data_IF_698853231652
#
_entry.id   IF_698853231652
#
_cell.length_a   1.000
_cell.length_b   1.000
_cell.length_c   1.000
_cell.angle_alpha   90.00
_cell.angle_beta   90.00
_cell.angle_gamma   90.00
#
_symmetry.space_group_name_H-M   'P 1'
#
loop_
_entity.id
_entity.type
_entity.pdbx_description
1 polymer ?
#
# COMPACT_ATOMS: atom_id res chain seq x y z
N UNK A 1 -15.54 -4.80 2.17
CA UNK A 1 -15.19 -5.29 3.16
C UNK A 1 -13.57 -3.92 3.69
N UNK A 2 -13.20 -3.16 4.48
CA UNK A 2 -12.53 -1.75 4.88
C UNK A 2 -11.62 -2.96 5.55
N UNK A 3 -10.35 -2.92 5.33
CA UNK A 3 -8.95 -3.98 5.75
C UNK A 3 -8.32 -2.69 6.59
N UNK A 4 -7.74 -2.96 7.99
CA UNK A 4 -6.32 -2.34 8.61
C UNK A 4 -5.13 -1.97 7.63
N UNK A 5 -4.72 -1.26 7.79
CA UNK A 5 -3.13 -1.24 7.15
C UNK A 5 -2.31 -2.30 7.79
N UNK A 6 -2.85 -3.18 9.25
CA UNK A 6 -1.96 -3.63 9.87
C UNK A 6 -2.69 -5.82 8.79
N UNK A 7 -3.74 -5.31 8.25
CA UNK A 7 -4.23 -6.30 8.14
C UNK A 7 -3.88 -6.95 6.22
N UNK A 8 -3.89 -5.25 5.90
CA UNK A 8 -3.12 -5.43 4.84
C UNK A 8 -1.66 -6.41 4.58
N UNK A 9 -0.78 -5.41 5.48
CA UNK A 9 0.63 -6.08 5.62
C UNK A 9 0.60 -7.51 5.84
N UNK A 10 -0.35 -7.89 6.40
CA UNK A 10 -0.40 -9.27 6.93
C UNK A 10 -0.74 -10.60 5.65
N UNK A 11 -1.56 -9.59 4.43
CA UNK A 11 -1.77 -10.28 3.25
C UNK A 11 -0.85 -10.49 2.49
N UNK A 12 -0.13 -9.33 2.46
CA UNK A 12 1.28 -8.72 1.31
C UNK A 12 2.22 -9.91 1.48
N UNK A 13 2.38 -10.00 2.83
CA UNK A 13 3.67 -10.89 3.83
C UNK A 13 3.76 -12.04 3.94
N UNK A 14 1.76 -12.18 3.83
CA UNK A 14 2.08 -14.18 3.22
C UNK A 14 1.89 -14.36 2.58
N UNK A 15 1.71 -13.84 0.98
CA UNK A 15 1.58 -14.18 -0.51
C UNK A 15 2.72 -14.98 -0.67
N UNK A 16 2.56 -15.82 -1.32
CA UNK A 16 3.11 -16.58 -2.36
C UNK A 16 3.76 -15.69 -3.39
N UNK A 17 5.26 -15.80 -3.72
CA UNK A 17 5.51 -15.08 -4.99
C UNK A 17 4.71 -15.13 -6.25
N UNK A 18 4.17 -16.23 -6.84
CA UNK A 18 3.70 -16.84 -7.56
C UNK A 18 2.15 -15.80 -7.29
N UNK A 19 1.68 -15.51 -6.57
CA UNK A 19 0.24 -14.85 -6.44
C UNK A 19 -0.03 -13.42 -6.27
N UNK A 20 -1.52 -12.83 -7.19
CA UNK A 20 -1.37 -12.24 -7.70
C UNK A 20 -2.56 -11.32 -7.14
N UNK A 21 -3.44 -12.37 -6.50
CA UNK A 21 -4.38 -11.74 -5.78
C UNK A 21 -4.84 -12.56 -4.06
N UNK A 22 -5.96 -12.22 -3.59
CA UNK A 22 -6.04 -11.99 -1.88
C UNK A 22 -7.85 -12.50 -1.99
N UNK A 23 -8.22 -13.57 -1.88
CA UNK A 23 -9.58 -13.72 -1.80
C UNK A 23 -9.75 -14.02 -0.40
N UNK A 24 -10.84 -12.95 0.55
CA UNK A 24 -11.07 -13.53 1.76
C UNK A 24 -12.20 -14.77 1.79
N UNK A 25 -11.70 -15.57 2.79
CA UNK A 25 -12.30 -17.20 2.48
C UNK A 25 -11.53 -18.26 1.87
N UNK A 26 -11.27 -17.88 0.73
CA UNK A 26 -10.18 -18.77 -0.34
C UNK A 26 -8.66 -18.66 -0.38
N UNK A 27 -8.16 -18.06 -0.19
CA UNK A 27 -6.99 -17.79 0.37
C UNK A 27 -6.04 -17.08 -1.33
N UNK A 28 -4.89 -17.14 -1.73
CA UNK A 28 -4.48 -16.89 -2.30
C UNK A 28 -4.18 -17.04 -3.93
N UNK A 29 -4.86 -16.68 -5.01
CA UNK A 29 -4.62 -16.82 -6.43
C UNK A 29 -3.92 -16.17 -7.44
N UNK A 30 -3.56 -16.79 -8.07
CA UNK A 30 -2.55 -16.25 -9.55
C UNK A 30 -3.39 -15.91 -10.49
N UNK A 31 -4.70 -16.41 -10.79
CA UNK A 31 -5.68 -16.00 -11.76
C UNK A 31 -6.39 -14.54 -11.33
N UNK A 32 -7.01 -14.04 -12.73
CA UNK A 32 -7.19 -12.59 -12.44
C UNK A 32 -8.92 -12.28 -11.61
N UNK A 33 -9.10 -11.10 -11.18
CA UNK A 33 -10.09 -10.85 -10.19
C UNK A 33 -11.17 -10.98 -11.19
N UNK A 34 -11.34 -10.83 -12.66
CA UNK A 34 -12.00 -10.98 -13.12
C UNK A 34 -13.20 -11.87 -13.32
N UNK A 35 -13.04 -13.34 -12.49
CA UNK A 35 -13.61 -14.69 -12.65
C UNK A 35 -14.82 -14.87 -11.32
N UNK A 36 -14.09 -14.33 -9.74
CA UNK A 36 -14.43 -14.13 -8.73
C UNK A 36 -14.60 -13.07 -7.85
N UNK A 37 -16.06 -12.48 -7.74
CA UNK A 37 -15.85 -11.67 -7.05
C UNK A 37 -15.69 -11.18 -5.54
N UNK A 38 -15.06 -9.73 -5.15
CA UNK A 38 -14.27 -9.39 -3.63
C UNK A 38 -12.88 -10.08 -3.45
N UNK A 39 -12.72 -10.21 -4.89
CA UNK A 39 -10.99 -10.67 -5.19
C UNK A 39 -9.79 -9.33 -4.78
N UNK A 40 -9.05 -9.29 -3.87
CA UNK A 40 -8.49 -7.99 -3.81
C UNK A 40 -6.87 -7.97 -4.53
N UNK A 41 -6.22 -7.32 -5.27
CA UNK A 41 -5.27 -6.81 -5.81
C UNK A 41 -3.96 -6.97 -4.87
N UNK A 42 -2.78 -7.80 -4.79
CA UNK A 42 -1.89 -7.65 -4.21
C UNK A 42 -1.02 -6.51 -4.48
N UNK A 43 -0.93 -6.54 -5.32
CA UNK A 43 -0.27 -4.93 -6.18
C UNK A 43 -1.21 -3.59 -5.88
N UNK A 44 -2.35 -3.48 -5.14
CA UNK A 44 -2.99 -2.23 -4.98
C UNK A 44 -2.82 -2.18 -3.62
N UNK A 45 -1.99 -3.73 -2.92
CA UNK A 45 -2.63 -3.59 -0.96
C UNK A 45 -0.76 -2.74 -0.94
N UNK A 46 0.12 -3.20 -1.92
CA UNK A 46 1.29 -2.74 -2.10
C UNK A 46 1.67 -1.36 -2.10
N UNK A 47 0.72 -1.16 -3.29
CA UNK A 47 0.63 0.69 -3.78
C UNK A 47 0.18 1.07 -2.34
N UNK A 48 -0.59 0.84 -2.16
CA UNK A 48 -1.25 1.73 -0.27
C UNK A 48 -0.35 1.56 0.58
N UNK A 49 0.12 0.19 0.66
CA UNK A 49 0.93 0.45 1.81
C UNK A 49 2.12 1.36 1.92
N UNK A 50 2.78 0.76 0.86
CA UNK A 50 3.82 2.18 -0.03
C UNK A 50 3.67 3.56 0.31
N UNK A 51 2.24 4.05 0.09
CA UNK A 51 2.09 5.39 -0.02
C UNK A 51 1.61 6.03 1.36
N UNK A 52 0.77 4.79 2.42
CA UNK A 52 0.93 4.52 3.93
C UNK A 52 2.07 5.26 4.61
N UNK A 53 3.36 4.53 3.99
CA UNK A 53 4.92 4.49 4.51
C UNK A 53 5.30 5.32 4.05
N UNK A 54 4.64 6.22 3.22
CA UNK A 54 5.54 7.61 2.72
C UNK A 54 5.16 8.57 4.03
N UNK A 55 6.02 8.53 5.03
CA UNK A 55 6.38 9.85 5.39
C UNK A 55 6.58 10.92 4.87
N UNK A 56 5.97 11.75 5.13
CA UNK A 56 5.86 13.22 4.81
C UNK A 56 6.80 13.69 5.67
N UNK A 57 8.12 14.22 5.33
CA UNK A 57 9.17 14.44 6.07
C UNK A 57 8.78 16.45 6.43
N UNK A 58 9.39 16.91 7.07
CA UNK A 58 8.93 18.32 7.86
C UNK A 58 9.20 19.05 6.58
N UNK A 59 10.17 19.02 5.54
CA UNK A 59 10.97 19.74 4.85
C UNK A 59 10.19 19.54 3.30
N UNK A 60 9.27 18.48 3.18
CA UNK A 60 8.03 18.22 2.01
C UNK A 60 7.19 19.04 2.18
N UNK A 61 6.71 19.25 3.55
CA UNK A 61 5.61 20.54 3.94
C UNK A 61 6.30 21.96 3.93
N UNK A 62 7.38 22.17 4.07
CA UNK A 62 7.68 23.23 4.46
C UNK A 62 7.98 23.75 2.66
N UNK A 63 8.38 22.74 1.90
CA UNK A 63 8.43 23.48 0.69
C UNK A 63 7.30 23.57 -0.36
N UNK A 64 6.50 22.79 0.22
CA UNK A 64 5.13 23.02 0.11
C UNK A 64 4.32 24.24 0.14
N UNK A 65 4.62 24.82 1.16
CA UNK A 65 3.44 25.58 1.88
C UNK A 65 4.38 27.10 1.84
N UNK A 66 5.93 27.11 1.91
CA UNK A 66 6.48 28.46 1.28
C UNK A 66 7.85 27.57 0.81
N UNK A 67 7.41 27.61 -0.29
CA UNK A 67 9.21 27.41 -1.74
C UNK A 67 10.04 27.98 -1.02
N UNK A 68 10.21 29.15 -0.45
CA UNK A 68 11.41 29.90 -0.40
C UNK A 68 12.21 29.64 0.94
N UNK A 69 11.94 29.33 1.65
CA UNK A 69 12.09 28.74 2.95
C UNK A 69 13.87 28.32 2.98
N UNK A 70 14.66 28.45 2.77
CA UNK A 70 16.08 28.00 3.07
C UNK A 70 16.40 27.93 4.22
N UNK A 71 16.50 26.65 4.83
CA UNK A 71 17.16 25.80 6.49
C UNK A 71 18.83 25.87 5.67
N UNK A 72 19.23 27.16 6.71
CA UNK A 72 20.37 27.32 7.15
C UNK A 72 20.85 26.24 8.37
N UNK A 73 21.50 24.73 7.81
CA UNK A 73 22.29 24.47 8.86
C UNK A 73 23.05 24.92 9.65
N UNK A 74 22.95 24.71 11.29
CA UNK A 74 24.46 25.03 12.02
C UNK A 74 25.79 24.23 11.57
#
# INVERSE_FOLDING_TARGET
MNLTIEQMRKIVDGAPAIANFYIPGNGYTRMGSVLLDGAISLNDLRAALADHDRTDYVSDIRNHISPMTIVQGD
#
